data_IF_125328222709
#
_entry.id   IF_125328222709
#
_cell.length_a   1.000
_cell.length_b   1.000
_cell.length_c   1.000
_cell.angle_alpha   90.00
_cell.angle_beta   90.00
_cell.angle_gamma   90.00
#
_symmetry.space_group_name_H-M   'P 1'
#
loop_
_entity.id
_entity.type
_entity.pdbx_description
1 polymer ?
#
# COMPACT_ATOMS: atom_id res chain seq x y z
N UNK A 1 2.82 43.67 -7.78
CA UNK A 1 3.08 43.86 -6.33
C UNK A 1 3.18 42.06 -6.47
N UNK A 2 4.72 41.20 -5.71
CA UNK A 2 4.88 40.12 -5.51
C UNK A 2 4.33 39.77 -4.44
N UNK A 3 3.33 38.77 -4.61
CA UNK A 3 2.33 38.24 -3.53
C UNK A 3 3.32 37.21 -2.68
N UNK A 4 3.87 37.60 -1.51
CA UNK A 4 4.99 36.23 -0.90
C UNK A 4 3.52 34.96 -1.16
N UNK A 5 3.83 34.10 -1.58
CA UNK A 5 4.05 32.06 -1.43
C UNK A 5 3.67 32.45 0.05
N UNK A 6 2.49 31.78 0.71
CA UNK A 6 2.41 31.65 1.99
C UNK A 6 3.23 30.42 2.74
N UNK A 7 4.06 30.87 3.82
CA UNK A 7 5.01 29.45 4.50
C UNK A 7 4.92 28.59 4.53
N UNK A 8 4.98 27.42 4.13
CA UNK A 8 4.76 26.00 4.40
C UNK A 8 4.58 25.44 6.06
N UNK A 9 2.81 25.06 6.13
CA UNK A 9 2.58 25.08 7.44
C UNK A 9 3.70 23.72 7.87
N UNK A 10 4.90 24.01 8.53
CA UNK A 10 5.33 22.91 9.68
C UNK A 10 4.08 22.65 10.27
N UNK A 11 3.98 21.12 11.03
CA UNK A 11 3.12 21.53 12.10
C UNK A 11 4.67 21.17 13.28
N UNK A 12 4.20 22.22 14.42
CA UNK A 12 5.75 22.57 15.54
C UNK A 12 6.03 20.93 15.81
N UNK A 13 5.15 19.83 16.26
CA UNK A 13 5.29 18.76 16.75
C UNK A 13 6.38 17.71 16.04
N UNK A 14 5.69 17.90 14.56
CA UNK A 14 6.53 16.74 13.47
C UNK A 14 7.79 17.30 13.39
N UNK A 15 8.14 18.60 13.47
CA UNK A 15 9.33 18.83 13.41
C UNK A 15 10.13 18.81 14.53
N UNK A 16 9.49 18.68 15.41
CA UNK A 16 10.16 18.57 17.13
C UNK A 16 10.58 17.26 17.09
N UNK A 17 9.52 16.60 16.78
CA UNK A 17 10.00 14.81 17.01
C UNK A 17 11.30 14.28 15.87
N UNK A 18 10.95 14.77 14.80
CA UNK A 18 12.10 14.48 13.81
C UNK A 18 13.55 15.48 14.40
N UNK A 19 13.64 16.89 15.17
CA UNK A 19 14.86 17.18 15.76
C UNK A 19 15.29 16.01 17.13
N UNK A 20 14.25 15.87 17.58
CA UNK A 20 14.56 14.65 18.66
C UNK A 20 15.14 13.70 18.24
N UNK A 21 14.62 12.83 16.81
CA UNK A 21 15.11 12.09 16.45
C UNK A 21 16.79 11.71 15.97
N UNK A 22 16.94 13.25 14.89
CA UNK A 22 17.86 13.53 14.85
C UNK A 22 19.12 13.42 16.09
N UNK A 23 18.82 13.79 17.28
CA UNK A 23 19.64 13.92 18.16
C UNK A 23 19.92 12.81 19.22
N UNK A 24 18.68 11.76 18.89
CA UNK A 24 18.67 10.65 20.11
C UNK A 24 19.55 9.43 19.28
N UNK A 25 18.78 9.09 18.05
CA UNK A 25 18.95 8.04 17.37
C UNK A 25 19.80 8.37 16.20
N UNK A 26 19.87 9.36 15.56
CA UNK A 26 20.20 9.33 14.04
C UNK A 26 21.33 10.20 14.33
N UNK A 27 21.89 10.38 15.03
CA UNK A 27 23.33 11.54 15.43
C UNK A 27 24.59 11.37 14.96
N UNK A 28 24.92 9.53 14.27
CA UNK A 28 25.41 9.03 13.67
C UNK A 28 25.52 9.11 12.53
N UNK A 29 24.10 9.43 11.45
CA UNK A 29 23.91 9.43 9.84
C UNK A 29 24.72 10.67 9.34
N UNK A 30 25.26 10.39 8.51
CA UNK A 30 25.75 11.47 7.34
C UNK A 30 24.59 12.30 7.07
N UNK A 31 22.96 11.89 6.71
CA UNK A 31 21.94 12.97 6.42
C UNK A 31 20.50 12.59 7.62
N UNK A 32 21.14 12.63 8.74
CA UNK A 32 20.45 12.78 10.02
C UNK A 32 19.33 13.22 9.90
N UNK A 33 18.73 14.27 9.28
CA UNK A 33 17.45 15.00 9.40
C UNK A 33 16.79 14.00 8.29
N UNK A 34 17.40 13.60 7.23
CA UNK A 34 16.72 13.03 6.00
C UNK A 34 16.52 11.44 6.43
N UNK A 35 17.39 10.79 7.71
CA UNK A 35 16.84 9.37 8.26
C UNK A 35 15.94 9.65 9.15
N UNK A 36 15.96 10.71 9.89
CA UNK A 36 14.88 10.51 10.83
C UNK A 36 13.67 10.72 10.28
N UNK A 37 13.46 11.78 9.04
CA UNK A 37 11.99 12.30 8.34
C UNK A 37 11.68 10.71 7.90
N UNK A 38 12.61 9.73 7.20
CA UNK A 38 11.94 8.75 6.57
C UNK A 38 11.65 7.80 7.54
N UNK A 39 12.21 7.47 9.21
CA UNK A 39 12.12 7.05 10.19
C UNK A 39 10.73 7.33 10.65
N UNK A 40 9.78 8.80 10.41
CA UNK A 40 9.21 9.26 11.15
C UNK A 40 8.14 9.09 10.09
N UNK A 41 8.12 8.67 8.90
CA UNK A 41 7.18 8.46 7.80
C UNK A 41 6.54 7.50 7.64
N UNK A 42 7.81 6.20 8.07
CA UNK A 42 7.39 5.00 8.27
C UNK A 42 6.55 4.53 9.05
N UNK A 43 7.07 5.31 10.10
CA UNK A 43 5.72 5.03 11.40
C UNK A 43 4.29 5.11 11.00
N UNK A 44 4.16 6.68 10.74
CA UNK A 44 3.14 6.88 10.34
C UNK A 44 2.35 6.57 9.25
N UNK A 45 3.09 5.62 8.21
CA UNK A 45 2.47 4.89 7.07
C UNK A 45 1.97 3.82 8.02
N UNK A 46 2.26 3.11 8.99
CA UNK A 46 2.23 2.14 9.89
C UNK A 46 1.13 1.97 10.45
N UNK A 47 0.90 3.48 11.19
CA UNK A 47 0.25 3.30 11.73
C UNK A 47 -1.40 3.56 11.34
N UNK A 48 -0.97 4.27 10.11
CA UNK A 48 -2.04 4.77 9.13
C UNK A 48 -2.99 3.42 8.85
N UNK A 49 -2.26 2.19 8.21
CA UNK A 49 -2.12 1.41 7.50
C UNK A 49 -3.24 0.49 8.80
N UNK A 50 -2.90 0.38 9.99
CA UNK A 50 -3.07 -0.61 10.75
C UNK A 50 -4.16 0.35 11.09
N UNK A 51 -4.39 1.32 11.38
CA UNK A 51 -5.95 2.20 11.29
C UNK A 51 -7.14 2.35 10.38
N UNK A 52 -6.02 2.48 9.02
CA UNK A 52 -7.30 2.08 7.91
C UNK A 52 -7.89 0.17 8.02
N UNK A 53 -7.10 -0.51 8.51
CA UNK A 53 -7.12 -2.19 8.46
C UNK A 53 -8.01 -1.93 9.71
N UNK A 54 -8.37 -1.28 10.84
CA UNK A 54 -9.18 -1.71 11.84
C UNK A 54 -10.56 -0.79 11.87
N UNK A 55 -10.75 -0.28 10.59
CA UNK A 55 -12.16 0.09 9.91
C UNK A 55 -12.64 -0.73 9.35
N UNK A 56 -12.26 -2.25 8.63
CA UNK A 56 -12.22 -2.78 7.45
C UNK A 56 -11.84 -2.11 6.42
N UNK A 57 -11.27 -0.91 6.25
CA UNK A 57 -11.17 -0.38 4.98
C UNK A 57 -9.74 -0.99 4.17
N UNK A 58 -9.67 -1.89 4.62
CA UNK A 58 -8.38 -2.47 3.98
C UNK A 58 -8.24 -3.53 2.58
N UNK A 59 -9.96 -3.73 2.36
CA UNK A 59 -10.09 -4.02 1.09
C UNK A 59 -10.42 -3.24 -0.23
N UNK A 60 -10.18 -2.09 0.46
CA UNK A 60 -10.50 -0.27 -0.49
C UNK A 60 -8.88 0.57 -0.56
N UNK A 61 -8.33 -0.17 -0.02
CA UNK A 61 -6.89 0.64 0.17
C UNK A 61 -5.66 0.03 -1.11
N UNK A 62 -5.51 0.91 -1.88
CA UNK A 62 -4.34 0.62 -3.11
C UNK A 62 -2.98 1.33 -2.06
N UNK A 63 -2.17 0.95 -2.12
CA UNK A 63 -0.90 1.48 -2.22
C UNK A 63 -0.07 1.52 -3.44
N UNK A 64 0.58 3.18 -3.37
CA UNK A 64 1.94 3.86 -3.77
C UNK A 64 1.17 3.22 -5.47
N UNK A 65 0.61 5.24 -5.21
CA UNK A 65 -0.10 5.65 -6.94
C UNK A 65 -0.10 7.47 -6.60
N UNK A 66 0.89 7.91 -7.28
CA UNK A 66 0.70 9.21 -7.65
C UNK A 66 -0.56 9.60 -7.90
N UNK A 67 -1.10 10.22 -6.60
CA UNK A 67 -2.16 11.05 -6.71
C UNK A 67 -2.29 12.33 -7.25
N UNK A 68 -3.10 12.84 -8.29
CA UNK A 68 -3.17 14.54 -8.41
C UNK A 68 -3.32 15.15 -7.42
N UNK A 69 -2.78 16.44 -7.52
CA UNK A 69 -3.23 17.25 -6.29
C UNK A 69 -4.50 18.05 -6.70
N UNK A 70 -5.55 18.02 -5.68
CA UNK A 70 -6.51 18.54 -6.11
C UNK A 70 -6.56 20.12 -6.61
N UNK A 71 -7.74 19.60 -7.97
CA UNK A 71 -7.62 21.34 -8.83
C UNK A 71 -6.60 21.12 -9.21
N UNK A 72 -5.60 20.60 -9.35
CA UNK A 72 -4.12 20.54 -10.19
C UNK A 72 -3.34 18.94 -10.78
N UNK A 73 -4.25 18.47 -11.65
CA UNK A 73 -3.68 16.90 -12.59
C UNK A 73 -2.28 17.38 -13.02
N UNK A 74 -2.01 18.50 -13.53
CA UNK A 74 -0.19 18.44 -13.71
C UNK A 74 0.73 18.25 -12.72
N UNK A 75 0.08 18.60 -11.11
CA UNK A 75 1.02 18.29 -10.32
C UNK A 75 0.43 16.83 -9.28
N UNK A 76 1.83 15.43 -9.47
CA UNK A 76 1.20 14.21 -8.81
C UNK A 76 1.55 14.07 -7.30
N UNK A 77 1.39 13.78 -6.44
CA UNK A 77 2.15 13.28 -4.65
C UNK A 77 1.81 12.10 -4.80
N UNK A 78 3.04 11.19 -4.55
CA UNK A 78 3.26 10.01 -4.60
C UNK A 78 2.32 9.78 -3.21
N UNK A 79 1.46 9.53 -3.35
CA UNK A 79 0.19 9.29 -1.54
C UNK A 79 1.11 7.58 -1.52
N UNK A 80 1.30 7.50 -0.03
CA UNK A 80 1.36 6.07 0.14
C UNK A 80 -0.10 5.24 0.49
N UNK A 81 -1.02 5.90 0.81
CA UNK A 81 -2.42 4.89 0.49
C UNK A 81 -3.56 5.53 -0.39
N UNK A 82 -3.94 4.95 -0.96
CA UNK A 82 -5.28 5.67 -1.61
C UNK A 82 -6.61 4.96 -1.52
N UNK A 83 -7.74 5.46 -1.37
CA UNK A 83 -9.19 4.75 -1.13
C UNK A 83 -10.13 4.44 -2.24
N UNK A 84 -9.95 3.14 -3.13
CA UNK A 84 -10.73 3.35 -3.94
C UNK A 84 -12.55 1.95 -3.58
N UNK A 85 -13.34 2.32 -4.52
CA UNK A 85 -14.16 1.30 -4.58
C UNK A 85 -13.85 0.34 -4.81
N UNK A 86 -13.82 -0.98 -3.99
CA UNK A 86 -13.84 -2.32 -4.77
C UNK A 86 -15.10 -3.51 -4.73
N UNK A 87 -14.97 -4.34 -5.49
CA UNK A 87 -16.18 -5.39 -5.65
C UNK A 87 -15.46 -6.77 -5.31
N UNK A 88 -16.45 -7.11 -4.23
CA UNK A 88 -15.72 -8.54 -4.14
C UNK A 88 -15.90 -9.47 -5.17
N UNK A 89 -15.39 -10.03 -6.29
CA UNK A 89 -15.23 -10.98 -7.29
C UNK A 89 -15.55 -12.57 -7.04
N UNK A 90 -14.39 -13.30 -6.06
CA UNK A 90 -15.13 -14.04 -5.53
C UNK A 90 -14.72 -14.41 -4.22
N UNK A 91 -14.97 -15.48 -3.58
CA UNK A 91 -14.29 -16.61 -2.07
C UNK A 91 -13.69 -17.69 -2.82
N UNK A 92 -12.33 -18.01 -2.31
CA UNK A 92 -12.01 -19.33 -2.77
C UNK A 92 -11.17 -20.03 -1.09
N UNK A 93 -11.29 -21.31 -1.16
CA UNK A 93 -10.83 -21.80 0.09
C UNK A 93 -9.73 -23.17 -0.61
N UNK A 94 -8.68 -23.33 0.20
CA UNK A 94 -7.35 -23.78 0.54
C UNK A 94 -6.95 -24.60 1.63
N UNK A 95 -6.69 -25.55 1.65
CA UNK A 95 -6.24 -26.22 2.17
C UNK A 95 -4.52 -26.06 2.85
N UNK A 96 -4.27 -26.16 3.85
CA UNK A 96 -2.85 -25.47 4.16
C UNK A 96 -1.79 -26.26 3.51
N UNK A 97 -1.68 -27.30 2.98
CA UNK A 97 -0.64 -28.21 1.82
C UNK A 97 -1.15 -27.35 0.66
N UNK A 98 -1.67 -26.75 0.27
CA UNK A 98 -1.47 -25.86 -0.96
C UNK A 98 -0.52 -24.99 -1.39
N UNK A 99 0.22 -24.80 -0.40
CA UNK A 99 1.39 -23.76 -0.40
C UNK A 99 2.92 -23.82 -1.38
N UNK A 100 2.89 -22.49 -1.72
CA UNK A 100 2.66 -21.13 -1.57
C UNK A 100 1.78 -21.32 -2.63
N UNK A 101 0.77 -20.49 -1.80
CA UNK A 101 -0.92 -19.46 -2.84
C UNK A 101 -0.06 -18.96 -3.70
N UNK A 102 0.23 -18.91 -4.77
CA UNK A 102 0.87 -17.92 -6.36
C UNK A 102 -0.80 -18.06 -6.88
N UNK A 103 -0.11 -16.29 -7.33
CA UNK A 103 -1.37 -16.20 -8.33
C UNK A 103 -1.43 -17.29 -9.88
N UNK A 104 -0.92 -18.14 -9.98
CA UNK A 104 -1.56 -19.29 -10.85
C UNK A 104 -2.34 -20.05 -10.31
N UNK A 105 -2.31 -20.67 -8.99
CA UNK A 105 -2.95 -21.20 -8.12
C UNK A 105 -4.19 -20.66 -8.04
N UNK A 106 -4.32 -19.21 -7.75
CA UNK A 106 -5.44 -18.34 -7.57
C UNK A 106 -6.34 -18.17 -9.25
N UNK A 107 -5.28 -17.79 -9.96
CA UNK A 107 -6.04 -17.97 -11.28
C UNK A 107 -6.79 -18.90 -11.48
N UNK A 108 -5.91 -20.28 -11.36
CA UNK A 108 -7.35 -21.58 -11.75
C UNK A 108 -7.83 -21.76 -11.34
N UNK A 109 -7.74 -22.00 -9.69
CA UNK A 109 -9.46 -21.53 -8.94
C UNK A 109 -10.39 -21.00 -9.21
N UNK A 110 -9.99 -20.04 -9.99
CA UNK A 110 -11.20 -18.95 -10.30
C UNK A 110 -11.63 -19.00 -11.51
N UNK A 111 -10.52 -19.80 -12.68
CA UNK A 111 -11.15 -19.97 -13.82
C UNK A 111 -12.05 -21.60 -13.63
N UNK A 112 -11.82 -21.91 -12.70
CA UNK A 112 -12.77 -23.13 -12.49
C UNK A 112 -14.34 -22.55 -11.43
N UNK A 113 -14.54 -21.44 -11.48
CA UNK A 113 -15.59 -20.56 -10.74
C UNK A 113 -16.16 -20.13 -11.69
N UNK A 114 -15.64 -19.71 -13.46
CA UNK A 114 -15.66 -19.01 -14.51
C UNK A 114 -15.26 -17.88 -14.33
N UNK A 115 -14.52 -17.38 -13.81
CA UNK A 115 -13.68 -16.41 -13.48
C UNK A 115 -12.39 -16.39 -14.25
N UNK A 116 -12.26 -15.61 -15.04
CA UNK A 116 -11.06 -15.42 -16.43
C UNK A 116 -10.38 -14.78 -16.07
N UNK A 117 -8.47 -15.01 -15.35
CA UNK A 117 -7.63 -14.07 -15.36
C UNK A 117 -6.84 -14.21 -16.90
N UNK A 118 -6.48 -13.49 -17.45
CA UNK A 118 -5.80 -13.79 -18.75
C UNK A 118 -4.35 -13.60 -18.22
N UNK A 119 -3.54 -14.68 -19.02
CA UNK A 119 -2.38 -14.98 -18.44
C UNK A 119 -1.19 -13.79 -18.50
N UNK A 120 -1.35 -13.00 -19.48
CA UNK A 120 -0.52 -11.88 -20.00
C UNK A 120 -0.80 -10.78 -18.91
N UNK A 121 -1.70 -10.60 -18.06
CA UNK A 121 -2.20 -9.57 -16.65
C UNK A 121 -2.12 -10.34 -15.60
N UNK A 122 -1.66 -11.56 -15.53
CA UNK A 122 -0.90 -12.04 -14.14
C UNK A 122 0.28 -11.46 -13.91
N UNK A 123 0.29 -11.14 -12.51
CA UNK A 123 1.84 -10.84 -11.59
C UNK A 123 2.17 -12.07 -11.06
N UNK A 124 3.19 -12.02 -11.08
CA UNK A 124 4.41 -12.99 -10.25
C UNK A 124 4.30 -12.90 -8.87
N UNK A 125 3.05 -12.96 -8.25
CA UNK A 125 3.25 -13.21 -6.94
C UNK A 125 2.71 -14.07 -6.00
N UNK A 126 2.88 -14.20 -4.76
CA UNK A 126 2.51 -15.18 -4.01
C UNK A 126 1.83 -14.34 -2.54
N UNK A 127 -0.46 -14.76 -2.48
CA UNK A 127 -0.75 -14.03 -1.33
C UNK A 127 -0.13 -15.16 -0.13
N UNK A 128 0.66 -16.13 0.10
CA UNK A 128 0.95 -16.54 1.14
C UNK A 128 1.96 -17.33 0.72
N UNK A 129 3.37 -17.11 1.05
CA UNK A 129 4.78 -18.05 1.02
C UNK A 129 4.58 -19.39 1.88
N UNK A 130 5.23 -20.28 1.20
CA UNK A 130 5.59 -21.68 2.22
C UNK A 130 6.62 -21.32 3.82
N UNK A 131 6.90 -20.33 3.51
CA UNK A 131 6.92 -20.08 5.38
C UNK A 131 6.24 -18.89 6.07
N UNK A 132 4.68 -18.99 5.70
CA UNK A 132 3.74 -18.48 6.06
C UNK A 132 3.83 -16.67 5.92
N UNK A 133 4.32 -16.34 5.10
CA UNK A 133 4.71 -14.91 4.71
C UNK A 133 3.15 -14.57 4.11
N UNK A 134 1.86 -13.78 4.89
CA UNK A 134 0.75 -12.99 4.32
C UNK A 134 1.45 -11.91 3.53
N UNK A 135 0.84 -11.53 2.34
CA UNK A 135 0.77 -10.38 1.70
C UNK A 135 -0.30 -9.60 1.20
N UNK A 136 -0.79 -8.80 2.17
CA UNK A 136 -1.73 -7.81 1.92
C UNK A 136 -2.29 -7.55 1.16
N UNK A 137 -3.23 -7.35 0.75
CA UNK A 137 -3.75 -6.87 -0.75
C UNK A 137 -2.87 -7.25 -1.95
N UNK A 138 -2.55 -8.66 -1.86
CA UNK A 138 -1.77 -9.12 -3.36
C UNK A 138 -2.45 -8.82 -4.68
N UNK A 139 -1.55 -7.90 -5.39
CA UNK A 139 -1.81 -7.90 -6.63
C UNK A 139 -2.21 -9.21 -7.26
N UNK A 140 -3.16 -10.10 -8.12
CA UNK A 140 -3.44 -10.84 -8.82
C UNK A 140 -3.41 -10.81 -10.38
N UNK A 141 -3.61 -9.34 -10.61
CA UNK A 141 -4.01 -8.60 -12.26
C UNK A 141 -3.64 -7.34 -12.26
N UNK A 142 -3.51 -6.89 -13.11
CA UNK A 142 -3.43 -5.46 -13.43
C UNK A 142 -4.08 -5.14 -14.88
N UNK A 143 -5.17 -4.45 -14.95
CA UNK A 143 -6.05 -4.36 -16.23
C UNK A 143 -5.53 -2.87 -16.40
N UNK A 144 -6.20 -2.00 -17.56
CA UNK A 144 -6.45 -0.90 -18.14
C UNK A 144 -6.72 0.14 -16.83
N UNK A 145 -7.97 -0.28 -16.40
CA UNK A 145 -8.61 0.70 -15.60
C UNK A 145 -8.77 0.11 -14.15
N UNK A 146 -8.66 -1.33 -14.08
CA UNK A 146 -9.06 -2.03 -13.31
C UNK A 146 -7.85 -3.11 -12.56
N UNK A 147 -7.83 -3.42 -11.28
CA UNK A 147 -6.85 -4.09 -10.66
C UNK A 147 -7.76 -5.08 -9.63
N UNK A 148 -7.18 -6.45 -10.09
CA UNK A 148 -7.30 -7.42 -9.04
C UNK A 148 -6.46 -7.59 -8.16
N UNK A 149 -7.29 -8.07 -6.67
CA UNK A 149 -6.23 -8.42 -5.41
C UNK A 149 -7.11 -9.32 -4.67
N UNK A 150 -6.26 -10.35 -4.22
CA UNK A 150 -6.37 -11.09 -2.87
C UNK A 150 -6.11 -10.82 -1.51
N UNK A 151 -6.94 -10.85 -0.63
CA UNK A 151 -7.20 -10.77 0.69
C UNK A 151 -7.21 -12.30 0.88
N UNK A 152 -6.71 -12.33 2.42
CA UNK A 152 -7.32 -13.34 3.48
C UNK A 152 -8.46 -12.93 4.13
N UNK A 153 -9.38 -13.86 3.55
CA UNK A 153 -10.37 -13.52 4.79
C UNK A 153 -10.80 -14.25 5.74
N UNK A 154 -11.53 -13.38 6.86
CA UNK A 154 -11.59 -14.11 7.95
C UNK A 154 -12.80 -14.52 8.43
#
# INVERSE_FOLDING_TARGET
>A
MEGKVPKRMSYPSVDQLQKALVQSVFHYATDKKKAAGRALGTLVEVITFYLLKSWDLQRFVAIERPLPEYSNEDITHNVEYSLHPSTPVAALDFAADNLPLSVTKLAKALMEKGIEIPSEQRKQHQLLSTQFVLRNACTIADEKDSRTFAFQHK
#
